data_IF_103821001482
#
_entry.id   IF_103821001482
#
_cell.length_a   1.000
_cell.length_b   1.000
_cell.length_c   1.000
_cell.angle_alpha   90.00
_cell.angle_beta   90.00
_cell.angle_gamma   90.00
#
_symmetry.space_group_name_H-M   'P 1'
#
loop_
_entity.id
_entity.type
_entity.pdbx_description
1 polymer ?
#
# COMPACT_ATOMS: atom_id res chain seq x y z
N UNK A 1 12.36 -8.61 1.67
CA UNK A 1 12.01 -6.98 0.63
C UNK A 1 11.06 -7.74 -0.33
N UNK A 2 10.19 -7.48 -0.30
CA UNK A 2 8.96 -8.36 -1.06
C UNK A 2 8.07 -7.30 -1.99
N UNK A 3 7.95 -7.49 -3.19
CA UNK A 3 7.41 -6.50 -4.34
C UNK A 3 6.14 -7.50 -4.75
N UNK A 4 4.95 -6.10 -5.11
CA UNK A 4 3.47 -6.57 -5.55
C UNK A 4 3.47 -5.74 -6.65
N UNK A 5 2.85 -6.58 -7.47
CA UNK A 5 2.12 -5.62 -9.21
C UNK A 5 0.78 -5.54 -8.81
N UNK A 6 0.41 -4.34 -8.45
CA UNK A 6 -0.80 -4.07 -8.05
C UNK A 6 -1.73 -3.67 -9.57
N UNK A 7 -2.33 -4.88 -10.61
CA UNK A 7 -3.62 -4.93 -11.26
C UNK A 7 -4.30 -3.31 -11.67
N UNK A 8 -4.42 -2.44 -12.70
CA UNK A 8 -5.53 -1.76 -12.48
C UNK A 8 -6.68 -2.21 -11.76
N UNK A 9 -7.37 -0.96 -11.15
CA UNK A 9 -7.99 -0.71 -10.54
C UNK A 9 -8.32 -2.20 -9.31
N UNK A 10 -7.05 -2.82 -8.95
CA UNK A 10 -6.87 -3.05 -8.02
C UNK A 10 -6.33 -2.85 -6.52
N UNK A 11 -6.27 -3.60 -5.94
CA UNK A 11 -5.23 -3.31 -4.59
C UNK A 11 -4.98 -4.34 -4.23
N UNK A 12 -3.76 -4.06 -2.93
CA UNK A 12 -3.13 -5.01 -1.90
C UNK A 12 -3.62 -5.78 -1.31
N UNK A 13 -3.62 -6.59 -0.42
CA UNK A 13 -4.72 -7.01 0.91
C UNK A 13 -4.65 -6.04 1.93
N UNK A 14 -5.37 -5.88 2.87
CA UNK A 14 -5.48 -4.70 3.88
C UNK A 14 -4.31 -5.85 4.86
N UNK A 15 -3.22 -4.97 5.21
CA UNK A 15 -2.36 -5.71 6.48
C UNK A 15 -2.52 -5.07 7.82
N UNK A 16 -2.22 -5.45 8.76
CA UNK A 16 -1.99 -4.90 9.85
C UNK A 16 -0.23 -4.91 10.06
N UNK A 17 0.36 -3.61 10.21
CA UNK A 17 1.94 -3.46 9.60
C UNK A 17 2.80 -4.30 11.09
N UNK A 18 3.33 -4.65 11.55
CA UNK A 18 4.47 -5.26 12.46
C UNK A 18 4.74 -4.39 13.64
N UNK A 19 5.83 -4.90 14.12
CA UNK A 19 6.33 -3.88 15.23
C UNK A 19 7.72 -2.65 14.58
N UNK A 20 8.19 -2.52 13.27
CA UNK A 20 8.86 -2.12 12.91
C UNK A 20 7.88 -0.71 11.91
N UNK A 21 8.71 0.41 11.33
CA UNK A 21 8.09 1.58 10.27
C UNK A 21 8.63 0.83 8.97
N UNK A 22 7.04 0.40 8.36
CA UNK A 22 7.41 0.42 7.21
C UNK A 22 7.04 1.58 6.09
N UNK A 23 7.86 1.81 5.32
CA UNK A 23 8.05 2.55 4.17
C UNK A 23 7.65 2.00 3.17
N UNK A 24 6.55 2.39 2.17
CA UNK A 24 6.07 1.51 1.14
C UNK A 24 6.45 2.44 -0.20
N UNK A 25 7.14 1.68 -1.41
CA UNK A 25 7.83 2.47 -2.35
C UNK A 25 7.47 2.38 -3.24
N UNK A 26 6.62 3.24 -4.36
CA UNK A 26 6.25 3.50 -5.47
C UNK A 26 6.29 4.58 -6.01
N UNK A 27 7.18 4.61 -7.66
CA UNK A 27 7.20 5.74 -8.77
C UNK A 27 6.37 6.97 -8.22
N UNK A 28 7.29 8.11 -8.00
CA UNK A 28 6.13 9.36 -7.71
C UNK A 28 5.84 9.77 -8.62
N UNK A 29 5.52 9.86 -10.16
CA UNK A 29 4.72 9.88 -11.24
C UNK A 29 3.52 9.15 -10.61
N UNK A 30 3.51 7.57 -10.95
CA UNK A 30 2.44 6.85 -10.68
C UNK A 30 1.74 7.53 -9.03
N UNK A 31 2.56 7.53 -7.84
CA UNK A 31 2.15 8.39 -6.63
C UNK A 31 0.80 9.28 -7.41
N UNK A 32 1.07 10.53 -7.53
CA UNK A 32 0.31 11.68 -7.37
C UNK A 32 -0.37 11.50 -8.56
N UNK A 33 -0.91 10.48 -9.47
CA UNK A 33 -2.35 10.06 -10.10
C UNK A 33 -3.25 9.53 -9.83
N UNK A 34 -3.14 7.98 -9.59
CA UNK A 34 -4.16 7.38 -9.56
C UNK A 34 -4.09 6.20 -8.11
N UNK A 35 -3.08 6.60 -7.32
CA UNK A 35 -3.15 5.49 -5.78
C UNK A 35 -3.91 6.45 -4.74
N UNK A 36 -5.04 5.78 -4.24
CA UNK A 36 -5.44 5.69 -3.13
C UNK A 36 -4.49 5.16 -1.51
N UNK A 37 -4.49 5.16 -0.80
CA UNK A 37 -3.66 4.51 0.51
C UNK A 37 -4.92 4.90 1.89
N UNK A 38 -4.45 3.60 2.20
CA UNK A 38 -5.19 3.21 3.52
C UNK A 38 -3.90 2.88 4.43
N UNK A 39 -3.45 4.35 5.64
CA UNK A 39 -2.83 3.69 6.56
C UNK A 39 -3.26 4.53 7.59
N UNK A 40 -2.97 3.67 8.85
CA UNK A 40 -4.33 3.32 10.00
C UNK A 40 -5.52 3.97 9.99
N UNK A 41 -5.82 4.77 10.28
CA UNK A 41 -7.14 5.20 10.21
C UNK A 41 -7.67 6.15 9.18
N UNK A 42 -6.71 6.57 8.67
CA UNK A 42 -6.13 7.76 7.33
C UNK A 42 -7.07 7.06 5.91
N UNK A 43 -7.71 7.51 4.91
CA UNK A 43 -7.66 7.08 3.37
C UNK A 43 -7.39 8.02 3.00
N UNK A 44 -6.21 8.21 2.11
CA UNK A 44 -6.01 9.22 1.09
C UNK A 44 -6.23 8.89 -0.58
N UNK A 45 -6.93 9.97 -0.88
CA UNK A 45 -7.50 9.61 -2.49
C UNK A 45 -6.81 10.74 -3.21
N UNK A 46 -5.85 11.87 -2.68
CA UNK A 46 -5.51 12.78 -3.74
C UNK A 46 -4.37 13.47 -2.71
N UNK A 47 -3.51 13.74 -3.16
CA UNK A 47 -2.32 14.85 -2.64
C UNK A 47 -1.26 13.67 -2.49
N UNK A 48 -1.10 12.52 -2.43
CA UNK A 48 -0.63 11.46 -1.89
C UNK A 48 1.42 12.12 -1.84
N UNK A 49 2.12 12.07 -1.12
CA UNK A 49 3.34 12.41 -0.84
C UNK A 49 4.43 11.04 0.00
N UNK A 50 5.84 11.26 -0.45
CA UNK A 50 6.02 10.05 0.15
C UNK A 50 5.85 9.95 1.80
N UNK A 51 5.37 11.20 2.33
CA UNK A 51 5.83 10.85 3.69
C UNK A 51 4.11 10.43 3.90
N UNK A 52 3.39 10.43 3.27
CA UNK A 52 2.09 9.31 3.42
C UNK A 52 2.15 8.33 3.67
N UNK A 53 3.00 7.27 2.59
CA UNK A 53 3.69 5.99 2.43
C UNK A 53 4.64 5.17 3.90
N UNK A 54 4.67 6.36 4.91
CA UNK A 54 5.71 5.72 6.26
C UNK A 54 4.06 5.14 7.00
N UNK A 55 4.18 3.58 7.27
CA UNK A 55 3.47 3.14 8.11
C UNK A 55 3.66 3.05 9.43
N UNK A 56 2.98 3.33 10.50
CA UNK A 56 3.69 3.03 11.75
C UNK A 56 3.41 1.86 11.98
N UNK A 57 4.51 1.28 13.69
CA UNK A 57 4.12 0.05 13.84
C UNK A 57 2.53 -0.59 14.17
N UNK A 58 2.08 -1.54 14.02
CA UNK A 58 1.15 -2.04 14.45
C UNK A 58 -0.24 -1.68 14.34
N UNK A 59 -0.04 -0.06 12.62
CA UNK A 59 -1.21 0.52 12.04
C UNK A 59 -1.41 -0.63 10.56
N UNK A 60 -2.57 -0.26 10.31
CA UNK A 60 -3.05 -0.97 8.97
C UNK A 60 -2.74 0.01 7.83
N UNK A 61 -2.16 -0.79 6.79
CA UNK A 61 -2.37 -0.19 5.35
C UNK A 61 -2.85 -1.03 4.13
N UNK A 62 -3.17 -0.29 3.24
CA UNK A 62 -3.76 -1.08 1.86
C UNK A 62 -3.18 0.00 0.82
N UNK A 63 -2.95 -0.15 -0.46
CA UNK A 63 -2.32 0.45 -1.77
C UNK A 63 -3.52 0.17 -3.03
N UNK A 64 -4.15 0.77 -3.45
CA UNK A 64 -5.33 1.25 -4.08
C UNK A 64 -4.50 1.43 -5.05
N UNK A 65 -4.46 0.23 -6.64
CA UNK A 65 -4.25 1.17 -7.90
C UNK A 65 -5.87 1.65 -8.38
N UNK A 66 -6.03 2.67 -8.69
CA UNK A 66 -7.24 3.17 -9.83
C UNK A 66 -7.09 3.75 -10.54
N UNK A 67 -5.93 3.55 -11.50
CA UNK A 67 -5.10 3.81 -12.75
C UNK A 67 -5.39 2.49 -13.92
N UNK A 68 -4.87 2.28 -14.72
CA UNK A 68 -5.39 2.28 -16.11
C UNK A 68 -3.78 1.22 -16.20
N UNK A 69 -3.35 1.58 -15.78
CA UNK A 69 -1.44 0.37 -15.91
C UNK A 69 -1.32 -0.16 -14.44
N UNK A 70 -0.56 -0.97 -14.68
CA UNK A 70 -0.21 -1.48 -13.40
C UNK A 70 0.84 -0.87 -12.74
N UNK A 71 1.10 -1.55 -10.87
CA UNK A 71 2.17 -0.59 -10.08
C UNK A 71 2.16 -1.68 -9.55
N UNK A 72 4.43 -1.47 -9.93
CA UNK A 72 5.05 -2.09 -8.69
C UNK A 72 5.12 -1.47 -7.25
N UNK A 73 4.48 -2.08 -6.75
CA UNK A 73 4.84 -1.27 -5.17
C UNK A 73 5.81 -2.77 -4.38
N UNK A 74 6.73 -1.88 -4.00
CA UNK A 74 7.72 -2.16 -2.66
C UNK A 74 7.70 -2.15 -1.76
N UNK A 75 8.47 -2.51 -0.65
CA UNK A 75 8.61 -2.20 0.82
C UNK A 75 9.79 -2.48 1.40
N UNK A 76 9.98 -1.84 2.34
CA UNK A 76 11.12 -1.45 2.80
C UNK A 76 12.15 -2.97 3.56
N UNK A 77 11.07 -3.30 4.41
CA UNK A 77 10.87 -4.35 4.78
C UNK A 77 10.04 -5.34 4.26
N UNK A 78 10.61 -7.24 4.93
CA UNK A 78 9.57 -8.23 4.12
C UNK A 78 8.11 -7.93 5.13
N UNK A 79 7.46 -8.38 4.37
CA UNK A 79 5.55 -8.16 4.81
C UNK A 79 4.82 -9.35 4.93
N UNK A 80 5.60 -10.50 4.41
CA UNK A 80 5.61 -12.39 4.26
C UNK A 80 4.27 -12.19 5.69
N UNK A 81 4.82 -12.14 6.76
CA UNK A 81 4.58 -12.19 7.74
C UNK A 81 3.43 -11.34 8.63
N UNK A 82 3.14 -10.21 7.83
CA UNK A 82 2.08 -9.28 8.23
C UNK A 82 0.78 -10.20 8.18
N UNK A 83 0.00 -9.60 8.99
CA UNK A 83 -1.32 -9.91 9.32
C UNK A 83 -2.19 -9.28 8.69
N UNK A 84 -2.80 -10.61 7.55
CA UNK A 84 -4.03 -10.08 6.61
C UNK A 84 -5.17 -9.83 6.89
N UNK A 85 -5.96 -8.52 7.34
CA UNK A 85 -7.28 -8.52 7.88
C UNK A 85 -8.14 -8.02 6.89
N UNK A 86 -7.95 -7.90 5.64
CA UNK A 86 -9.05 -8.08 4.57
C UNK A 86 -8.18 -8.94 3.09
N UNK A 87 -8.53 -9.71 2.41
CA UNK A 87 -8.63 -10.01 0.82
C UNK A 87 -9.36 -9.81 -0.06
N UNK A 88 -8.86 -8.66 -0.61
CA UNK A 88 -10.66 -8.10 -1.53
C UNK A 88 -10.43 -9.19 -2.82
N UNK A 89 -10.08 -9.89 -3.46
CA UNK A 89 -10.30 -10.82 -4.42
C UNK A 89 -9.82 -12.43 -4.18
N UNK A 90 -10.27 -12.70 -2.98
CA UNK A 90 -10.51 -14.00 -2.20
C UNK A 90 -11.43 -14.54 -3.35
N UNK A 91 -12.55 -14.16 -4.15
CA UNK A 91 -13.66 -14.68 -4.23
C UNK A 91 -13.84 -14.47 -5.66
#
# INVERSE_FOLDING_TARGET
>A
MLEEIIQPKKGTNLRKNGQEELTILIDSNVLKKKIFLINGTIFFTKNLSAYNLIVKPNDYYMVINKGDEEVNVKYNIDISSHIVIYEPYMY
#
